data_IF_651633515183
#
_entry.id   IF_651633515183
#
_cell.length_a   1.000
_cell.length_b   1.000
_cell.length_c   1.000
_cell.angle_alpha   90.00
_cell.angle_beta   90.00
_cell.angle_gamma   90.00
#
_symmetry.space_group_name_H-M   'P 1'
#
loop_
_entity.id
_entity.type
_entity.pdbx_description
1 polymer ?
#
# COMPACT_ATOMS: atom_id res chain seq x y z
N UNK A 1 -19.49 -9.51 4.35
CA UNK A 1 -18.76 -8.40 5.15
C UNK A 1 -17.97 -7.21 3.94
N UNK A 2 -19.00 -6.11 3.91
CA UNK A 2 -17.92 -4.85 3.55
C UNK A 2 -16.90 -4.50 3.75
N UNK A 3 -16.23 -4.49 3.69
CA UNK A 3 -14.39 -3.74 4.58
C UNK A 3 -14.45 -2.17 3.74
N UNK A 4 -15.36 -1.37 4.97
CA UNK A 4 -14.87 0.24 5.06
C UNK A 4 -13.74 0.22 4.84
N UNK A 5 -13.20 1.09 3.99
CA UNK A 5 -12.09 1.33 3.38
C UNK A 5 -10.66 0.38 3.38
N UNK A 6 -11.26 -0.35 2.49
CA UNK A 6 -10.23 -1.34 1.81
C UNK A 6 -8.75 -0.73 1.18
N UNK A 7 -9.01 0.59 0.82
CA UNK A 7 -7.63 1.26 0.14
C UNK A 7 -7.77 2.54 -0.15
N UNK A 8 -6.58 2.92 -0.16
CA UNK A 8 -6.55 4.46 -0.78
C UNK A 8 -6.50 4.95 -2.44
N UNK A 9 -7.48 5.66 -2.87
CA UNK A 9 -7.26 6.25 -4.42
C UNK A 9 -6.55 7.08 -4.59
N UNK A 10 -5.44 7.55 -5.08
CA UNK A 10 -4.47 8.65 -4.86
C UNK A 10 -5.24 9.65 -6.60
N UNK A 11 -5.20 11.01 -6.43
CA UNK A 11 -4.99 11.68 -7.48
C UNK A 11 -4.19 13.10 -7.62
N UNK A 12 -3.14 12.80 -8.70
CA UNK A 12 -1.87 13.54 -8.53
C UNK A 12 -2.96 14.59 -9.31
N UNK A 13 -2.58 15.87 -8.93
CA UNK A 13 -3.05 17.40 -9.63
C UNK A 13 -1.30 17.99 -9.96
N UNK A 14 -1.48 18.82 -11.38
CA UNK A 14 -0.38 20.08 -11.38
C UNK A 14 -1.53 21.11 -11.84
N UNK A 15 -0.94 22.38 -11.69
CA UNK A 15 -1.44 23.49 -12.09
C UNK A 15 -1.17 24.06 -13.66
N UNK A 16 0.45 23.23 -14.09
CA UNK A 16 0.83 23.52 -14.98
C UNK A 16 1.94 24.68 -15.09
N UNK A 17 1.68 25.21 -14.10
CA UNK A 17 2.86 26.16 -13.55
C UNK A 17 4.20 25.86 -12.53
N UNK A 18 3.52 24.27 -12.05
CA UNK A 18 4.83 23.79 -11.35
C UNK A 18 4.51 23.36 -10.03
N UNK A 19 3.23 24.01 -9.22
CA UNK A 19 2.94 22.98 -8.45
C UNK A 19 1.90 21.74 -8.65
N UNK A 20 2.23 20.76 -7.49
CA UNK A 20 1.99 19.76 -7.45
C UNK A 20 1.13 19.15 -6.06
N UNK A 21 -0.08 18.66 -6.39
CA UNK A 21 -0.48 18.23 -4.93
C UNK A 21 -1.56 16.75 -5.56
N UNK A 22 -1.72 16.41 -4.53
CA UNK A 22 -2.69 14.92 -4.42
C UNK A 22 -3.34 15.47 -3.38
N UNK A 23 -4.94 14.74 -3.78
CA UNK A 23 -6.06 14.27 -3.34
C UNK A 23 -6.18 12.60 -2.79
N UNK A 24 -6.47 12.07 -1.76
CA UNK A 24 -6.62 10.69 -1.20
C UNK A 24 -8.06 10.64 -0.69
N UNK A 25 -8.52 9.56 -1.84
CA UNK A 25 -10.22 9.00 -1.35
C UNK A 25 -10.07 7.87 -1.11
N UNK A 26 -10.62 7.27 0.09
CA UNK A 26 -10.95 5.87 0.43
C UNK A 26 -11.64 5.04 -1.14
N UNK A 27 -11.33 3.81 -1.11
CA UNK A 27 -12.29 2.91 -2.24
C UNK A 27 -13.68 3.64 -2.04
N UNK A 28 -14.27 3.68 -1.26
CA UNK A 28 -16.05 3.62 -1.16
C UNK A 28 -15.79 5.68 -1.66
N UNK A 29 -15.20 6.12 -2.35
CA UNK A 29 -15.12 7.18 -2.15
C UNK A 29 -14.98 8.76 -1.52
N UNK A 30 -15.38 8.14 -0.34
CA UNK A 30 -14.76 9.34 1.11
C UNK A 30 -13.45 10.04 0.90
N UNK A 31 -13.31 11.41 1.42
CA UNK A 31 -12.12 11.82 1.48
C UNK A 31 -11.45 11.17 2.35
N UNK A 32 -10.30 11.04 2.35
CA UNK A 32 -8.79 10.38 3.70
C UNK A 32 -9.39 11.69 4.62
N UNK A 33 -9.40 11.58 5.80
CA UNK A 33 -9.60 12.41 7.30
C UNK A 33 -8.71 12.13 7.83
N UNK A 34 -8.00 12.56 8.63
CA UNK A 34 -6.93 12.39 9.84
C UNK A 34 -5.82 12.17 8.61
N UNK A 35 -4.17 12.08 9.87
CA UNK A 35 -3.10 11.65 9.62
C UNK A 35 -2.98 11.21 8.05
N UNK A 36 -2.10 11.66 7.44
CA UNK A 36 -2.01 11.06 6.15
C UNK A 36 -0.45 11.45 6.03
N UNK A 37 0.15 10.26 5.18
CA UNK A 37 1.87 10.57 5.16
C UNK A 37 2.48 10.02 3.73
N UNK A 38 2.92 10.48 2.83
CA UNK A 38 3.21 10.95 1.48
C UNK A 38 4.49 11.56 0.74
N UNK A 39 4.98 10.58 -0.09
CA UNK A 39 6.12 11.06 -0.83
C UNK A 39 5.60 11.53 -2.13
N UNK A 40 6.81 12.44 -2.65
CA UNK A 40 6.54 12.94 -4.40
C UNK A 40 7.84 12.19 -4.63
N UNK A 41 8.21 11.85 -5.64
CA UNK A 41 9.41 11.61 -7.03
C UNK A 41 8.90 12.46 -8.37
N UNK A 42 9.71 13.09 -9.01
CA UNK A 42 9.76 13.27 -9.83
C UNK A 42 11.03 13.19 -10.94
N UNK A 43 10.72 13.40 -12.31
CA UNK A 43 12.04 13.08 -13.44
C UNK A 43 11.52 13.44 -14.40
N UNK A 44 12.30 14.45 -15.13
CA UNK A 44 12.27 15.14 -16.38
C UNK A 44 13.49 14.86 -17.38
N UNK A 45 13.97 15.14 -18.54
CA UNK A 45 14.92 15.22 -19.26
C UNK A 45 15.79 16.64 -18.21
N UNK A 46 16.65 14.93 -17.94
CA UNK A 46 17.64 15.56 -16.83
C UNK A 46 17.88 16.12 -15.67
N UNK A 47 16.59 16.28 -15.40
CA UNK A 47 15.78 16.75 -14.01
C UNK A 47 15.42 15.91 -13.16
N UNK A 48 15.65 15.74 -11.45
CA UNK A 48 14.66 14.75 -10.59
C UNK A 48 14.35 16.03 -9.39
N UNK A 49 13.39 15.50 -8.74
CA UNK A 49 12.76 15.69 -7.48
C UNK A 49 12.43 14.64 -6.97
N UNK A 50 12.84 14.76 -5.54
CA UNK A 50 12.44 13.72 -4.21
C UNK A 50 13.56 13.03 -4.42
N UNK A 51 13.46 12.26 -3.45
CA UNK A 51 11.57 11.46 -2.58
C UNK A 51 11.48 13.25 -1.67
N UNK A 52 10.56 13.66 -1.64
CA UNK A 52 9.96 14.87 -1.14
C UNK A 52 8.62 14.66 -0.35
N UNK A 53 8.58 14.77 1.16
CA UNK A 53 7.98 14.85 1.83
C UNK A 53 6.70 15.43 1.33
N UNK A 54 4.94 14.89 1.23
CA UNK A 54 4.19 16.00 1.19
C UNK A 54 3.42 16.56 2.34
N UNK A 55 2.91 17.84 2.33
CA UNK A 55 2.50 18.42 3.55
C UNK A 55 0.82 18.99 3.30
N UNK A 56 0.48 18.38 4.41
CA UNK A 56 -1.08 18.62 4.48
C UNK A 56 -1.48 20.26 4.02
N UNK A 57 -2.63 20.46 3.61
CA UNK A 57 -3.09 21.98 3.15
C UNK A 57 -3.98 22.37 3.77
N UNK A 58 -4.20 22.96 5.37
CA UNK A 58 -4.75 23.73 6.16
C UNK A 58 -5.60 22.13 6.40
N UNK A 59 -7.34 22.25 6.80
CA UNK A 59 -8.02 21.38 7.04
C UNK A 59 -8.05 20.31 5.86
N UNK A 60 -7.73 21.03 4.45
CA UNK A 60 -8.09 19.93 3.57
C UNK A 60 -8.08 18.26 3.14
N UNK A 61 -9.42 17.75 3.83
CA UNK A 61 -9.30 16.70 4.03
C UNK A 61 -8.83 15.62 2.68
N UNK A 62 -7.74 15.06 2.63
CA UNK A 62 -7.14 13.91 1.91
C UNK A 62 -5.78 15.05 0.69
N UNK A 63 -5.70 16.18 1.26
CA UNK A 63 -5.20 16.66 0.21
C UNK A 63 -3.72 17.08 0.79
N UNK A 64 -2.68 16.54 0.33
CA UNK A 64 -1.23 16.61 0.55
C UNK A 64 -0.47 17.46 -0.47
N UNK A 65 0.46 18.37 -0.26
CA UNK A 65 1.03 19.21 -1.88
C UNK A 65 2.72 19.20 -1.29
N UNK A 66 3.02 18.90 -2.14
CA UNK A 66 4.50 19.39 -2.81
C UNK A 66 4.76 20.76 -2.31
N UNK A 67 5.88 21.46 -1.58
CA UNK A 67 6.20 22.64 -1.00
C UNK A 67 7.14 22.85 -2.04
N UNK A 68 7.77 22.63 -3.21
CA UNK A 68 8.93 22.44 -4.35
C UNK A 68 7.96 23.35 -4.92
N UNK A 69 8.34 23.71 -6.39
CA UNK A 69 8.23 23.96 -7.44
C UNK A 69 8.74 23.15 -8.53
N UNK A 70 8.22 22.60 -9.50
CA UNK A 70 8.88 21.83 -10.87
C UNK A 70 8.84 22.45 -11.70
N UNK A 71 10.31 22.86 -12.38
CA UNK A 71 10.92 23.47 -13.37
C UNK A 71 10.06 22.85 -14.60
N UNK A 72 9.84 24.11 -15.52
CA UNK A 72 9.51 23.95 -17.07
C UNK A 72 10.12 22.53 -17.44
N UNK A 73 9.12 21.76 -18.12
CA UNK A 73 9.26 20.36 -18.67
C UNK A 73 8.70 19.78 -18.75
N UNK A 74 8.33 18.24 -19.42
CA UNK A 74 7.55 16.92 -19.38
C UNK A 74 8.18 16.02 -18.45
N UNK A 75 7.57 16.33 -17.33
CA UNK A 75 7.62 15.56 -16.09
C UNK A 75 6.92 14.05 -15.77
N UNK A 76 7.60 12.77 -15.56
CA UNK A 76 6.83 12.11 -15.32
C UNK A 76 6.87 11.85 -13.61
N UNK A 77 5.55 12.01 -12.65
CA UNK A 77 5.52 12.28 -11.15
C UNK A 77 5.61 10.89 -10.47
N UNK A 78 5.60 10.35 -9.44
CA UNK A 78 5.29 9.39 -8.96
C UNK A 78 4.77 9.77 -7.37
N UNK A 79 3.91 10.04 -7.30
CA UNK A 79 2.99 9.85 -5.57
C UNK A 79 3.20 8.55 -4.93
N UNK A 80 3.42 8.04 -3.98
CA UNK A 80 3.04 7.49 -2.73
C UNK A 80 2.76 7.45 -1.27
N UNK A 81 1.69 6.87 -1.02
CA UNK A 81 0.94 7.21 0.34
C UNK A 81 1.80 5.88 1.12
N UNK A 82 1.81 6.12 2.85
CA UNK A 82 2.35 5.15 3.66
C UNK A 82 0.86 5.06 4.26
N UNK A 83 0.75 6.18 5.13
CA UNK A 83 -0.45 6.42 5.61
C UNK A 83 -1.65 6.76 4.92
N UNK A 84 -3.03 6.58 5.30
CA UNK A 84 -3.59 5.51 6.56
C UNK A 84 -3.75 4.26 5.93
N UNK A 85 -3.19 4.29 4.47
CA UNK A 85 -3.10 2.98 3.56
C UNK A 85 -1.81 3.28 2.83
N UNK A 86 -1.76 2.12 2.40
CA UNK A 86 -0.74 2.44 0.96
C UNK A 86 -1.34 2.39 -0.35
N UNK A 87 -0.97 3.49 -0.93
CA UNK A 87 -1.82 3.74 -2.27
C UNK A 87 -0.75 4.85 -3.29
N UNK A 88 0.09 4.09 -4.19
CA UNK A 88 0.38 4.75 -5.47
C UNK A 88 0.04 5.47 -6.77
N UNK A 89 0.61 6.53 -6.99
CA UNK A 89 -0.07 7.28 -8.16
C UNK A 89 1.24 7.60 -9.18
N UNK A 90 1.18 7.29 -10.12
CA UNK A 90 2.25 7.67 -11.42
C UNK A 90 1.41 8.70 -12.47
N UNK A 91 2.05 9.61 -13.23
CA UNK A 91 1.61 11.08 -13.28
C UNK A 91 2.43 11.22 -14.43
N UNK A 92 1.98 11.89 -15.73
CA UNK A 92 2.81 12.93 -16.98
C UNK A 92 2.02 13.54 -16.89
N UNK A 93 3.00 15.22 -16.71
CA UNK A 93 2.11 16.60 -17.62
C UNK A 93 3.55 17.66 -17.43
N UNK A 94 2.93 18.28 -18.28
CA UNK A 94 4.06 19.41 -18.86
C UNK A 94 3.81 20.53 -17.40
N UNK A 95 4.93 20.94 -17.31
CA UNK A 95 5.41 22.44 -16.53
C UNK A 95 5.85 23.09 -17.61
N UNK A 96 5.19 24.52 -17.82
CA UNK A 96 5.46 25.76 -18.70
C UNK A 96 4.06 27.02 -18.76
N UNK A 97 4.86 28.21 -19.05
CA UNK A 97 3.88 28.95 -19.52
C UNK A 97 2.67 28.74 -20.08
N UNK A 98 2.55 27.63 -21.26
CA UNK A 98 1.45 27.43 -21.98
C UNK A 98 0.59 26.18 -21.10
N UNK A 99 1.61 25.65 -20.48
CA UNK A 99 1.03 24.20 -19.97
C UNK A 99 -0.62 24.28 -19.32
N UNK A 100 -1.27 23.19 -19.80
CA UNK A 100 -2.60 23.40 -18.90
C UNK A 100 -2.78 22.48 -17.59
N UNK A 101 -2.99 23.02 -16.83
CA UNK A 101 -3.88 21.82 -15.45
C UNK A 101 -4.01 20.78 -15.63
N UNK A 102 -3.68 19.44 -15.14
CA UNK A 102 -3.38 18.05 -15.35
C UNK A 102 -3.88 17.73 -14.10
N UNK A 103 -4.81 16.53 -14.41
CA UNK A 103 -5.26 15.50 -12.78
C UNK A 103 -5.41 14.45 -12.75
N UNK A 104 -4.42 13.42 -12.62
CA UNK A 104 -4.56 12.17 -12.66
C UNK A 104 -4.85 11.08 -11.94
N UNK A 105 -6.00 10.24 -11.58
CA UNK A 105 -6.64 9.54 -10.72
C UNK A 105 -6.02 7.97 -11.29
N UNK A 106 -5.25 8.07 -9.63
CA UNK A 106 -4.67 6.03 -10.37
C UNK A 106 -5.86 5.11 -9.54
N UNK A 107 -5.58 4.29 -10.10
CA UNK A 107 -6.70 3.20 -9.81
C UNK A 107 -5.94 2.05 -8.82
N UNK A 108 -6.49 1.40 -7.84
CA UNK A 108 -5.65 0.52 -7.00
C UNK A 108 -5.18 -0.38 -8.23
N UNK A 109 -4.26 -1.14 -7.63
CA UNK A 109 -3.97 -2.42 -8.31
C UNK A 109 -4.92 -3.44 -7.94
N UNK A 110 -5.77 -4.33 -8.47
CA UNK A 110 -6.74 -5.37 -8.24
C UNK A 110 -5.76 -6.15 -6.77
N UNK A 111 -6.43 -6.44 -5.83
CA UNK A 111 -6.00 -6.80 -4.58
C UNK A 111 -5.28 -8.20 -5.14
N UNK A 112 -4.44 -8.34 -4.54
CA UNK A 112 -3.54 -9.84 -5.03
C UNK A 112 -4.41 -11.06 -4.23
N UNK A 113 -5.02 -12.42 -4.98
CA UNK A 113 -5.75 -13.28 -4.22
C UNK A 113 -4.74 -13.95 -3.22
N UNK A 114 -5.61 -14.09 -1.72
CA UNK A 114 -5.20 -13.87 -0.68
C UNK A 114 -4.79 -15.89 -0.89
N UNK A 115 -3.00 -16.08 -0.22
CA UNK A 115 -2.55 -17.03 -0.52
C UNK A 115 -3.61 -18.59 0.02
N UNK A 116 -3.59 -19.09 -0.68
CA UNK A 116 -5.09 -20.72 -0.72
C UNK A 116 -4.20 -20.80 0.96
N UNK A 117 -4.95 -21.20 1.95
CA UNK A 117 -4.43 -21.66 2.79
C UNK A 117 -4.07 -23.03 2.73
N UNK A 118 -3.13 -23.36 3.16
CA UNK A 118 -1.73 -24.56 3.05
C UNK A 118 -2.72 -25.42 3.41
N UNK A 119 -3.17 -26.79 2.58
CA UNK A 119 -3.82 -27.80 3.30
C UNK A 119 -2.76 -28.28 4.70
N UNK A 120 -3.95 -27.60 5.67
CA UNK A 120 -3.09 -28.19 7.13
C UNK A 120 -3.15 -30.15 6.64
N UNK A 121 -1.68 -30.39 7.02
CA UNK A 121 -0.91 -31.78 6.80
C UNK A 121 -1.62 -32.32 7.90
N UNK A 122 -2.92 -33.59 7.18
CA UNK A 122 -3.97 -34.06 8.05
C UNK A 122 -2.55 -35.80 9.14
N UNK A 123 -1.70 -35.23 9.01
CA UNK A 123 -1.18 -36.82 9.80
C UNK A 123 -0.03 -36.52 10.89
N UNK A 124 -0.64 -34.61 11.31
CA UNK A 124 -0.51 -34.67 12.37
C UNK A 124 -0.99 -35.31 13.89
N UNK A 125 -2.54 -35.82 13.68
CA UNK A 125 -3.18 -36.77 14.38
C UNK A 125 -2.27 -37.93 14.54
N UNK A 126 -2.38 -38.89 13.18
CA UNK A 126 -1.82 -40.22 13.01
C UNK A 126 -0.38 -40.43 13.96
N UNK A 127 0.74 -39.43 13.89
CA UNK A 127 1.73 -39.48 14.64
C UNK A 127 1.78 -39.55 15.35
N UNK A 128 0.98 -38.55 16.58
CA UNK A 128 0.38 -38.68 18.13
C UNK A 128 0.13 -39.85 18.33
N UNK A 129 -1.04 -40.34 17.39
CA UNK A 129 -1.80 -41.80 18.31
C UNK A 129 -0.35 -42.85 18.01
N UNK A 130 0.27 -43.32 17.11
CA UNK A 130 1.42 -43.94 16.76
C UNK A 130 2.46 -44.05 18.55
N UNK A 131 2.63 -42.62 18.59
CA UNK A 131 3.57 -42.78 19.81
C UNK A 131 3.04 -43.09 21.07
N UNK A 132 1.48 -42.39 21.38
CA UNK A 132 0.90 -43.12 22.40
C UNK A 132 0.99 -44.83 22.68
N UNK A 133 0.68 -45.52 21.28
CA UNK A 133 0.34 -47.07 21.16
C UNK A 133 1.91 -47.31 21.68
N UNK A 134 3.28 -46.85 21.21
CA UNK A 134 4.34 -46.91 21.45
C UNK A 134 4.78 -46.88 22.84
N UNK A 135 4.63 -46.03 23.84
CA UNK A 135 4.45 -45.63 24.97
C UNK A 135 3.64 -47.05 25.99
N UNK A 136 2.56 -46.87 25.96
CA UNK A 136 1.24 -48.00 25.74
C UNK A 136 2.37 -49.37 26.00
N UNK A 137 2.97 -49.65 25.17
CA UNK A 137 3.26 -51.62 24.89
C UNK A 137 4.84 -51.23 25.47
N UNK A 138 5.70 -49.92 25.53
CA UNK A 138 6.60 -50.30 26.51
C UNK A 138 6.54 -50.11 27.94
N UNK A 139 5.06 -49.90 28.39
CA UNK A 139 5.43 -49.31 29.95
C UNK A 139 4.66 -51.03 30.23
N UNK A 140 3.64 -51.63 29.02
CA UNK A 140 3.21 -53.40 29.86
C UNK A 140 4.16 -54.32 29.84
N UNK A 141 5.18 -53.82 28.52
CA UNK A 141 6.65 -54.99 28.58
C UNK A 141 7.19 -54.65 30.05
N UNK A 142 7.78 -53.60 30.25
CA UNK A 142 8.31 -53.22 31.34
C UNK A 142 7.77 -53.93 32.63
N UNK A 143 6.49 -53.54 32.58
CA UNK A 143 6.13 -54.34 33.92
C UNK A 143 6.20 -55.83 33.98
N UNK A 144 5.90 -56.63 32.69
CA UNK A 144 6.09 -57.88 32.29
C UNK A 144 6.99 -58.28 33.05
N UNK A 145 8.36 -57.74 32.90
CA UNK A 145 9.77 -57.72 32.97
C UNK A 145 10.12 -57.45 34.80
N UNK A 146 9.30 -57.10 35.65
CA UNK A 146 9.39 -56.69 36.81
C UNK A 146 8.88 -57.31 38.08
N UNK A 147 8.39 -58.72 37.25
CA UNK A 147 7.52 -59.41 38.34
C UNK A 147 7.90 -60.65 37.50
#
# INVERSE_FOLDING_TARGET
MVRAHAGAVLTVHSDGAGSVWITAKWTDGHPVTGPATAILTGSAAGQRVGPAPLRPIGDGAGTLTYTGQLPPGQWAVTAEMAMPAVARCDARFEVGAAAAPAAVTCELPPEAPAPAASPGLPWLPVAGAVLAVLVVVALVVARRRLW
#
